data_IF_762730744610
#
_entry.id   IF_762730744610
#
_cell.length_a   1.000
_cell.length_b   1.000
_cell.length_c   1.000
_cell.angle_alpha   90.00
_cell.angle_beta   90.00
_cell.angle_gamma   90.00
#
_symmetry.space_group_name_H-M   'P 1'
#
loop_
_entity.id
_entity.type
_entity.pdbx_description
1 polymer ?
#
# COMPACT_ATOMS: atom_id res chain seq x y z
N UNK A 1 -25.20 -35.23 8.84
CA UNK A 1 -25.26 -33.93 8.88
C UNK A 1 -24.41 -33.18 9.38
N UNK A 2 -23.88 -33.85 10.53
CA UNK A 2 -22.85 -32.67 11.60
C UNK A 2 -21.26 -32.08 10.61
N UNK A 3 -20.33 -33.07 10.04
CA UNK A 3 -19.11 -32.67 9.75
C UNK A 3 -19.04 -31.86 8.62
N UNK A 4 -20.08 -31.86 7.32
CA UNK A 4 -20.68 -30.49 6.59
C UNK A 4 -20.62 -29.33 7.00
N UNK A 5 -21.39 -29.44 8.18
CA UNK A 5 -21.88 -28.06 8.55
C UNK A 5 -20.89 -27.08 9.43
N UNK A 6 -20.03 -28.37 9.86
CA UNK A 6 -18.56 -28.01 11.02
C UNK A 6 -17.18 -27.70 9.94
N UNK A 7 -17.24 -28.19 9.07
CA UNK A 7 -16.56 -27.63 7.83
C UNK A 7 -16.80 -26.18 7.18
N UNK A 8 -17.89 -26.08 7.12
CA UNK A 8 -18.78 -24.94 6.33
C UNK A 8 -18.41 -24.05 7.56
N UNK A 9 -18.81 -24.07 8.55
CA UNK A 9 -18.25 -23.12 9.64
C UNK A 9 -16.91 -22.68 10.14
N UNK A 10 -15.88 -23.42 10.05
CA UNK A 10 -14.82 -23.48 9.77
C UNK A 10 -14.18 -22.72 8.78
N UNK A 11 -14.16 -23.04 7.75
CA UNK A 11 -14.29 -22.00 6.46
C UNK A 11 -14.26 -21.08 6.64
N UNK A 12 -15.91 -20.46 7.14
CA UNK A 12 -16.80 -19.01 6.92
C UNK A 12 -15.48 -18.24 7.65
N UNK A 13 -15.33 -19.16 8.73
CA UNK A 13 -14.62 -18.75 9.93
C UNK A 13 -13.07 -18.04 9.74
N UNK A 14 -12.46 -18.83 9.36
CA UNK A 14 -11.17 -18.49 8.54
C UNK A 14 -10.87 -17.91 7.64
N UNK A 15 -11.89 -17.69 6.56
CA UNK A 15 -12.18 -16.21 5.36
C UNK A 15 -12.08 -15.21 6.11
N UNK A 16 -13.08 -15.12 7.18
CA UNK A 16 -13.71 -13.63 7.87
C UNK A 16 -12.19 -13.13 8.55
N UNK A 17 -11.92 -13.95 9.20
CA UNK A 17 -10.49 -13.90 9.73
C UNK A 17 -9.21 -13.44 8.92
N UNK A 18 -9.04 -13.89 7.55
CA UNK A 18 -8.66 -13.83 6.36
C UNK A 18 -8.40 -11.96 6.18
N UNK A 19 -9.82 -12.20 5.81
CA UNK A 19 -10.21 -10.67 5.06
C UNK A 19 -9.96 -9.78 5.94
N UNK A 20 -10.06 -9.42 7.19
CA UNK A 20 -9.85 -9.09 8.44
C UNK A 20 -8.21 -7.96 8.80
N UNK A 21 -7.33 -9.30 8.03
CA UNK A 21 -6.24 -8.92 8.18
C UNK A 21 -5.69 -8.12 7.56
N UNK A 22 -6.54 -7.89 6.14
CA UNK A 22 -6.15 -7.03 4.74
C UNK A 22 -5.68 -5.81 5.85
N UNK A 23 -4.71 -5.13 5.45
CA UNK A 23 -4.78 -3.26 5.84
C UNK A 23 -5.27 -2.55 4.82
N UNK A 24 -6.17 -1.84 5.14
CA UNK A 24 -6.62 -0.68 3.93
C UNK A 24 -5.70 -0.01 3.37
N UNK A 25 -5.92 -0.18 2.30
CA UNK A 25 -4.80 0.94 1.47
C UNK A 25 -4.64 2.55 1.72
N UNK A 26 -4.54 3.01 1.65
CA UNK A 26 -3.64 4.49 1.59
C UNK A 26 -3.95 5.36 0.86
N UNK A 27 -5.11 5.96 0.91
CA UNK A 27 -6.09 6.85 -0.01
C UNK A 27 -4.98 8.18 -0.09
N UNK A 28 -4.62 8.89 -1.15
CA UNK A 28 -4.10 9.88 -1.40
C UNK A 28 -5.37 10.63 -0.94
N UNK A 29 -4.94 11.76 0.07
CA UNK A 29 -5.69 12.68 0.18
C UNK A 29 -4.93 14.35 -0.11
N UNK A 30 -5.77 15.40 -0.19
CA UNK A 30 -5.51 16.75 -0.14
C UNK A 30 -4.98 17.41 1.46
N UNK A 31 -3.75 18.15 1.46
CA UNK A 31 -3.03 18.30 2.36
C UNK A 31 -2.54 17.34 3.50
N UNK A 32 -2.79 15.65 2.55
CA UNK A 32 -1.90 14.70 3.40
C UNK A 32 -0.47 15.36 3.12
N UNK A 33 0.02 14.18 4.31
CA UNK A 33 1.83 14.40 4.17
C UNK A 33 2.12 13.61 3.12
N UNK A 34 3.15 13.56 1.57
CA UNK A 34 3.68 12.71 0.97
C UNK A 34 4.31 11.62 2.06
N UNK A 35 3.90 10.14 1.86
CA UNK A 35 4.84 9.03 2.31
C UNK A 35 6.51 9.20 1.53
N UNK A 36 7.41 9.42 2.32
CA UNK A 36 8.66 8.62 2.07
C UNK A 36 9.21 8.59 0.91
N UNK A 37 9.92 8.54 -0.10
CA UNK A 37 9.96 8.15 -1.13
C UNK A 37 11.84 6.93 -1.08
N UNK A 38 11.44 5.94 -0.85
CA UNK A 38 12.53 5.50 -0.77
C UNK A 38 12.82 4.22 -2.09
N UNK A 39 14.21 3.36 -2.39
CA UNK A 39 14.40 2.50 -2.91
C UNK A 39 15.53 3.11 -3.93
N UNK A 40 15.92 2.48 -4.92
CA UNK A 40 17.04 2.62 -5.93
C UNK A 40 17.26 1.72 -7.13
N UNK A 41 17.98 1.69 -7.86
CA UNK A 41 19.05 2.68 -8.42
C UNK A 41 18.18 3.71 -8.76
N UNK A 42 18.86 5.33 -8.78
CA UNK A 42 18.20 6.42 -9.26
C UNK A 42 18.58 6.47 -10.54
N UNK A 43 17.96 7.35 -11.53
CA UNK A 43 18.67 8.22 -12.69
C UNK A 43 18.47 9.21 -12.69
N UNK A 44 18.95 10.15 -13.34
CA UNK A 44 19.34 11.72 -13.93
C UNK A 44 19.92 12.12 -12.39
N UNK A 45 19.77 11.61 -10.89
CA UNK A 45 20.13 12.31 -9.85
C UNK A 45 20.62 11.57 -8.83
N UNK A 46 21.27 12.15 -7.55
CA UNK A 46 21.03 11.56 -6.54
C UNK A 46 19.87 11.49 -5.66
N UNK A 47 19.69 10.08 -4.83
CA UNK A 47 18.76 9.85 -4.11
C UNK A 47 17.92 11.08 -3.30
N UNK A 48 16.84 10.99 -3.87
CA UNK A 48 16.00 12.41 -3.33
C UNK A 48 15.49 11.83 -2.09
N UNK A 49 15.53 13.24 -0.92
CA UNK A 49 15.05 13.39 -0.39
C UNK A 49 13.68 14.28 -0.10
N UNK A 50 12.45 13.94 0.26
CA UNK A 50 11.12 14.62 0.19
C UNK A 50 11.52 15.92 1.09
N UNK A 51 12.65 16.09 1.97
CA UNK A 51 12.27 16.89 2.99
C UNK A 51 13.05 18.58 2.14
N UNK A 52 14.16 17.54 1.27
CA UNK A 52 15.44 18.58 0.43
C UNK A 52 14.60 19.33 -0.65
N UNK A 53 13.19 18.88 -0.64
CA UNK A 53 12.66 19.32 -1.72
C UNK A 53 11.02 20.19 -1.41
N UNK A 54 10.73 20.49 -0.18
CA UNK A 54 9.92 21.19 0.38
C UNK A 54 10.31 22.93 -0.01
N UNK A 55 8.90 23.67 -0.29
CA UNK A 55 8.73 24.49 -1.40
C UNK A 55 8.41 24.55 -2.31
N UNK A 56 8.89 23.05 -2.92
CA UNK A 56 8.51 23.08 -4.16
C UNK A 56 7.11 21.83 -4.66
N UNK A 57 6.48 22.44 -6.00
CA UNK A 57 5.18 21.73 -6.37
C UNK A 57 6.38 20.32 -6.75
N UNK A 58 6.02 19.17 -6.43
CA UNK A 58 6.44 18.09 -7.17
C UNK A 58 5.71 16.97 -7.66
N UNK A 59 5.39 16.58 -9.04
CA UNK A 59 5.02 15.38 -9.05
C UNK A 59 5.21 14.43 -9.26
N UNK A 60 4.87 13.20 -8.69
CA UNK A 60 5.36 11.73 -8.57
C UNK A 60 4.40 10.80 -9.65
N UNK A 61 4.85 10.19 -10.10
CA UNK A 61 4.47 9.37 -11.19
C UNK A 61 4.81 7.63 -11.32
N UNK A 62 3.96 7.11 -11.03
CA UNK A 62 4.16 5.44 -11.02
C UNK A 62 4.20 4.89 -12.42
N UNK A 63 5.46 4.49 -12.94
CA UNK A 63 5.34 4.07 -14.57
C UNK A 63 5.53 2.59 -14.18
N UNK A 64 5.99 1.65 -15.57
CA UNK A 64 6.70 0.75 -15.55
C UNK A 64 7.42 0.43 -17.32
N UNK A 65 8.39 0.24 -17.38
CA UNK A 65 8.90 -0.09 -18.75
C UNK A 65 8.31 -1.25 -19.59
N UNK A 66 7.72 -1.18 -20.58
CA UNK A 66 6.90 -2.00 -21.35
C UNK A 66 7.50 -3.48 -21.65
#
# INVERSE_FOLDING_TARGET
MGRRAATIALVTFTLVAALATLAPGQAVRVGGKAPEIAGGPWINSAALDLAAVRGRVVLVEFWTFG
#
